data_IF_323013113570
#
_entry.id   IF_323013113570
#
_cell.length_a   1.000
_cell.length_b   1.000
_cell.length_c   1.000
_cell.angle_alpha   90.00
_cell.angle_beta   90.00
_cell.angle_gamma   90.00
#
_symmetry.space_group_name_H-M   'P 1'
#
loop_
_entity.id
_entity.type
_entity.pdbx_description
1 polymer ?
#
# COMPACT_ATOMS: atom_id res chain seq x y z
N UNK A 1 1.55 -114.73 -36.91
CA UNK A 1 1.60 -113.40 -37.02
C UNK A 1 2.78 -112.78 -36.84
N UNK A 2 4.15 -112.87 -37.51
CA UNK A 2 4.85 -111.99 -36.96
C UNK A 2 4.89 -110.77 -37.11
N UNK A 3 4.17 -109.71 -38.01
CA UNK A 3 4.20 -108.36 -38.08
C UNK A 3 3.38 -107.68 -37.65
N UNK A 4 3.17 -107.20 -36.36
CA UNK A 4 1.90 -106.42 -35.63
C UNK A 4 2.65 -105.18 -34.73
N UNK A 5 1.62 -103.94 -34.98
CA UNK A 5 2.36 -102.66 -34.23
C UNK A 5 1.16 -102.85 -32.87
N UNK A 6 1.71 -102.19 -31.87
CA UNK A 6 1.13 -101.81 -30.80
C UNK A 6 0.80 -100.16 -30.59
N UNK A 7 -0.59 -100.00 -30.61
CA UNK A 7 -0.68 -98.44 -30.07
C UNK A 7 -1.18 -98.37 -28.73
N UNK A 8 0.06 -97.05 -27.22
CA UNK A 8 -0.66 -97.90 -26.56
C UNK A 8 -0.83 -96.40 -26.11
N UNK A 9 -2.53 -95.55 -25.88
CA UNK A 9 -2.47 -94.29 -25.52
C UNK A 9 -3.34 -93.89 -24.26
N UNK A 10 -3.42 -93.08 -23.39
CA UNK A 10 -3.65 -92.63 -21.97
C UNK A 10 -5.63 -93.02 -22.21
N UNK A 11 -6.00 -92.08 -23.43
CA UNK A 11 -6.98 -92.14 -23.27
C UNK A 11 -7.67 -93.35 -24.27
N UNK A 12 -7.15 -94.23 -24.51
CA UNK A 12 -7.50 -95.76 -25.45
C UNK A 12 -7.77 -96.62 -23.93
N UNK A 13 -9.10 -97.37 -23.59
CA UNK A 13 -9.64 -98.30 -23.21
C UNK A 13 -8.37 -99.55 -23.84
N UNK A 14 -7.32 -99.81 -23.46
CA UNK A 14 -6.57 -101.11 -23.65
C UNK A 14 -5.90 -100.57 -24.97
N UNK A 15 -5.15 -102.19 -25.43
CA UNK A 15 -4.24 -101.28 -26.26
C UNK A 15 -4.43 -102.29 -27.59
N UNK A 16 -4.26 -101.28 -28.92
CA UNK A 16 -4.83 -101.37 -30.47
C UNK A 16 -3.60 -102.20 -30.62
N UNK A 17 -4.05 -103.32 -31.44
CA UNK A 17 -2.97 -104.23 -31.98
C UNK A 17 -3.55 -104.45 -33.68
N UNK A 18 -2.82 -103.53 -34.65
CA UNK A 18 -2.53 -103.72 -35.86
C UNK A 18 -1.68 -104.41 -36.48
N UNK A 19 -2.22 -105.41 -37.35
CA UNK A 19 -1.80 -106.88 -38.04
C UNK A 19 -0.62 -105.90 -39.15
N UNK A 20 0.19 -106.28 -39.88
CA UNK A 20 0.72 -105.94 -41.10
C UNK A 20 1.11 -107.14 -41.63
N UNK A 21 0.82 -107.21 -43.12
CA UNK A 21 1.22 -108.21 -44.28
C UNK A 21 2.46 -108.46 -43.85
N UNK A 22 3.55 -107.73 -44.15
CA UNK A 22 5.13 -107.59 -44.36
C UNK A 22 5.50 -106.58 -43.28
N UNK A 23 6.85 -106.95 -43.10
CA UNK A 23 7.68 -106.32 -42.09
C UNK A 23 7.53 -104.84 -42.56
N UNK A 24 7.86 -104.63 -43.73
CA UNK A 24 7.79 -103.74 -44.71
C UNK A 24 7.08 -102.45 -44.42
N UNK A 25 5.78 -102.87 -44.69
CA UNK A 25 4.32 -102.49 -44.42
C UNK A 25 4.74 -101.52 -43.32
N UNK A 26 4.79 -102.42 -41.73
CA UNK A 26 4.99 -102.38 -40.20
C UNK A 26 5.49 -101.30 -39.98
N UNK A 27 6.87 -101.61 -41.14
CA UNK A 27 7.82 -99.89 -40.65
C UNK A 27 7.31 -99.03 -41.72
N UNK A 28 6.60 -98.95 -42.33
CA UNK A 28 6.08 -97.38 -43.56
C UNK A 28 5.06 -97.35 -42.68
N UNK A 29 4.64 -97.84 -41.96
CA UNK A 29 2.89 -97.97 -40.93
C UNK A 29 3.55 -96.61 -39.51
N UNK A 30 4.63 -97.59 -39.32
CA UNK A 30 5.06 -96.87 -38.03
C UNK A 30 6.01 -95.92 -37.86
N UNK A 31 6.70 -95.50 -39.48
CA UNK A 31 6.66 -94.24 -39.47
C UNK A 31 5.97 -93.28 -40.04
N UNK A 32 5.05 -93.91 -40.78
CA UNK A 32 3.99 -92.11 -40.75
C UNK A 32 3.18 -91.54 -39.70
N UNK A 33 3.24 -92.85 -38.78
CA UNK A 33 2.19 -92.39 -37.95
C UNK A 33 3.11 -92.19 -36.62
N UNK A 34 4.41 -91.88 -36.70
CA UNK A 34 5.54 -91.06 -35.93
C UNK A 34 6.21 -89.32 -37.00
N UNK A 35 5.82 -89.60 -38.14
CA UNK A 35 5.61 -88.46 -39.04
C UNK A 35 4.40 -87.45 -38.97
N UNK A 36 2.92 -87.84 -38.76
CA UNK A 36 1.79 -87.09 -38.50
C UNK A 36 2.09 -87.11 -36.92
N UNK A 37 2.46 -87.45 -36.17
CA UNK A 37 2.74 -87.24 -34.31
C UNK A 37 3.58 -86.02 -34.51
N UNK A 38 4.85 -85.88 -35.23
CA UNK A 38 5.51 -84.40 -35.65
C UNK A 38 4.74 -83.51 -36.27
N UNK A 39 3.81 -83.67 -36.79
CA UNK A 39 2.91 -82.61 -37.56
C UNK A 39 1.99 -82.03 -36.96
N UNK A 40 1.33 -83.10 -35.41
CA UNK A 40 0.43 -82.38 -34.95
C UNK A 40 0.41 -81.81 -33.90
N UNK A 41 2.09 -82.18 -33.03
CA UNK A 41 2.42 -81.34 -31.94
C UNK A 41 3.27 -80.25 -32.72
N UNK A 42 4.28 -79.94 -33.66
CA UNK A 42 4.31 -78.68 -34.44
C UNK A 42 2.76 -78.09 -34.83
N UNK A 43 2.16 -78.20 -34.80
CA UNK A 43 0.19 -77.43 -34.66
C UNK A 43 0.57 -76.99 -33.75
N UNK A 44 0.38 -78.01 -32.49
CA UNK A 44 0.10 -77.32 -31.08
C UNK A 44 0.95 -76.36 -30.76
N UNK A 45 2.29 -76.76 -30.97
CA UNK A 45 3.39 -75.83 -30.91
C UNK A 45 3.13 -73.85 -31.38
N UNK A 46 3.12 -74.28 -32.25
CA UNK A 46 2.47 -73.15 -33.49
C UNK A 46 1.48 -72.07 -32.75
N UNK A 47 0.35 -73.27 -32.47
CA UNK A 47 -1.32 -72.74 -31.81
C UNK A 47 -0.77 -72.00 -30.68
N UNK A 48 -0.08 -72.41 -29.68
CA UNK A 48 0.13 -72.04 -28.90
C UNK A 48 1.10 -70.38 -28.74
N UNK A 49 1.77 -70.80 -29.33
CA UNK A 49 3.16 -69.28 -29.67
C UNK A 49 2.21 -68.65 -30.21
N UNK A 50 0.89 -69.03 -31.31
CA UNK A 50 0.38 -67.97 -31.57
C UNK A 50 -0.92 -67.30 -30.38
N UNK A 51 -1.07 -68.21 -29.68
CA UNK A 51 -2.08 -67.51 -28.70
C UNK A 51 -1.24 -66.87 -27.56
N UNK A 52 -0.05 -67.02 -27.20
CA UNK A 52 0.98 -65.85 -26.81
C UNK A 52 1.23 -65.27 -27.13
N UNK A 53 1.16 -65.05 -28.21
CA UNK A 53 1.65 -63.56 -28.99
C UNK A 53 0.41 -62.68 -29.14
N UNK A 54 -0.52 -62.91 -29.08
CA UNK A 54 -1.37 -62.59 -29.46
C UNK A 54 -2.36 -61.59 -27.98
N UNK A 55 -1.75 -62.64 -26.59
CA UNK A 55 -2.10 -62.58 -25.45
C UNK A 55 -1.17 -61.36 -25.13
N UNK A 56 0.61 -61.56 -25.50
CA UNK A 56 1.32 -60.28 -25.23
C UNK A 56 0.80 -59.13 -26.14
N UNK A 57 0.58 -59.20 -27.13
CA UNK A 57 -0.42 -57.84 -28.08
C UNK A 57 -1.28 -57.37 -27.01
N UNK A 58 -2.19 -58.18 -26.34
CA UNK A 58 -3.13 -57.62 -25.81
C UNK A 58 -2.83 -56.98 -24.81
N UNK A 59 -1.90 -57.27 -24.10
CA UNK A 59 -1.68 -56.91 -22.91
C UNK A 59 -0.87 -55.24 -22.63
N UNK A 60 -0.21 -55.39 -24.01
CA UNK A 60 0.49 -54.39 -24.87
C UNK A 60 0.27 -53.15 -24.73
N UNK A 61 -1.54 -53.16 -25.69
CA UNK A 61 -2.03 -52.75 -26.06
C UNK A 61 -3.03 -52.22 -24.88
N UNK A 62 -3.53 -53.32 -23.81
CA UNK A 62 -3.99 -52.29 -22.76
C UNK A 62 -3.29 -51.44 -21.65
N UNK A 63 -2.02 -52.01 -21.82
CA UNK A 63 -0.76 -50.99 -21.06
C UNK A 63 -1.02 -49.52 -21.66
N UNK A 64 -1.01 -49.77 -22.94
CA UNK A 64 -1.00 -47.99 -23.59
C UNK A 64 -1.69 -47.59 -23.92
N UNK A 65 -2.89 -47.75 -23.82
CA UNK A 65 -4.30 -47.22 -23.74
C UNK A 65 -4.29 -46.75 -22.19
N UNK A 66 -4.01 -47.62 -21.07
CA UNK A 66 -3.95 -46.87 -19.85
C UNK A 66 -3.02 -45.94 -19.91
N UNK A 67 -1.53 -45.48 -20.41
CA UNK A 67 -0.67 -44.90 -20.36
C UNK A 67 -1.23 -43.49 -20.75
N UNK A 68 -2.08 -44.01 -21.87
CA UNK A 68 -2.73 -42.78 -22.70
C UNK A 68 -3.74 -41.88 -22.21
N UNK A 69 -4.44 -42.51 -21.00
CA UNK A 69 -5.69 -42.33 -20.50
C UNK A 69 -5.04 -41.28 -19.39
N UNK A 70 -4.05 -41.57 -18.40
CA UNK A 70 -3.33 -40.94 -17.22
C UNK A 70 -2.85 -39.74 -17.48
N UNK A 71 -1.99 -39.91 -19.06
CA UNK A 71 -1.85 -38.57 -20.02
C UNK A 71 -2.60 -37.43 -19.89
N UNK A 72 -3.86 -38.13 -20.25
CA UNK A 72 -4.87 -37.01 -20.75
C UNK A 72 -5.66 -36.76 -19.31
N UNK A 73 -5.55 -37.27 -18.36
CA UNK A 73 -6.07 -37.04 -16.74
C UNK A 73 -4.76 -36.38 -16.81
N UNK A 74 -3.87 -36.25 -16.92
CA UNK A 74 -2.73 -35.12 -16.34
C UNK A 74 -2.51 -33.87 -16.52
N UNK A 75 -2.80 -34.05 -18.04
CA UNK A 75 -3.36 -32.74 -19.32
C UNK A 75 -4.32 -31.94 -18.76
N UNK A 76 -5.55 -33.09 -18.32
CA UNK A 76 -6.59 -32.23 -18.07
C UNK A 76 -6.72 -31.69 -16.48
N UNK A 77 -5.97 -32.20 -15.73
CA UNK A 77 -5.77 -31.64 -14.43
C UNK A 77 -4.79 -30.61 -14.19
N UNK A 78 -3.96 -30.33 -15.08
CA UNK A 78 -3.13 -28.73 -15.31
C UNK A 78 -4.19 -27.66 -15.85
N UNK A 79 -4.94 -28.12 -16.98
CA UNK A 79 -5.74 -26.97 -17.63
C UNK A 79 -6.88 -26.33 -16.81
N UNK A 80 -7.31 -27.50 -15.79
CA UNK A 80 -7.89 -27.09 -14.72
C UNK A 80 -7.61 -26.18 -13.58
N UNK A 81 -6.01 -26.15 -13.29
CA UNK A 81 -5.26 -25.34 -12.36
C UNK A 81 -5.26 -24.61 -12.92
N UNK A 82 -4.62 -24.17 -14.25
CA UNK A 82 -4.39 -22.97 -15.09
C UNK A 82 -5.59 -22.23 -15.25
N UNK A 83 -7.19 -22.66 -15.60
CA UNK A 83 -8.18 -22.17 -14.99
C UNK A 83 -8.83 -21.41 -13.86
N UNK A 84 -8.26 -21.93 -12.97
CA UNK A 84 -8.80 -21.94 -11.78
C UNK A 84 -7.60 -20.27 -11.16
N UNK A 85 -6.34 -20.55 -11.35
CA UNK A 85 -5.32 -19.43 -11.43
C UNK A 85 -5.64 -18.26 -12.36
N UNK A 86 -6.02 -18.56 -13.37
CA UNK A 86 -6.97 -17.47 -14.40
C UNK A 86 -8.08 -16.95 -13.85
N UNK A 87 -8.84 -17.68 -13.22
CA UNK A 87 -9.90 -16.94 -12.11
C UNK A 87 -9.83 -16.35 -11.42
N UNK A 88 -9.22 -16.78 -10.36
CA UNK A 88 -8.46 -15.78 -9.58
C UNK A 88 -7.50 -14.61 -9.69
N UNK A 89 -6.92 -14.36 -10.50
CA UNK A 89 -6.15 -13.26 -11.40
C UNK A 89 -7.43 -12.22 -12.01
N UNK A 90 -8.48 -12.40 -12.03
CA UNK A 90 -9.50 -11.92 -12.90
C UNK A 90 -10.16 -11.37 -11.56
N UNK A 91 -10.54 -12.17 -10.45
CA UNK A 91 -10.77 -11.85 -9.43
C UNK A 91 -10.20 -10.71 -8.57
N UNK A 92 -8.91 -11.45 -8.68
CA UNK A 92 -7.91 -10.04 -8.14
C UNK A 92 -7.77 -8.37 -8.81
N UNK A 93 -7.87 -8.40 -10.27
CA UNK A 93 -7.67 -7.60 -10.64
C UNK A 93 -9.12 -6.59 -10.65
N UNK A 94 -10.27 -7.12 -10.82
CA UNK A 94 -11.47 -6.59 -10.29
C UNK A 94 -11.31 -5.65 -8.89
N UNK A 95 -11.01 -6.32 -8.07
CA UNK A 95 -10.84 -5.76 -6.28
C UNK A 95 -9.63 -4.75 -6.90
N UNK A 96 -8.69 -4.84 -7.32
CA UNK A 96 -7.96 -3.48 -7.48
C UNK A 96 -8.24 -2.52 -8.46
N UNK A 97 -9.09 -3.11 -9.55
CA UNK A 97 -9.79 -1.72 -10.54
C UNK A 97 -10.67 -1.09 -9.51
N UNK A 98 -11.54 -2.03 -8.48
CA UNK A 98 -12.38 -0.96 -7.62
C UNK A 98 -11.66 -0.70 -6.40
N UNK A 99 -10.85 -0.75 -6.19
CA UNK A 99 -9.81 -0.27 -4.91
C UNK A 99 -9.35 1.59 -5.99
N UNK A 100 -8.44 1.04 -7.14
CA UNK A 100 -8.05 2.13 -7.84
C UNK A 100 -9.17 3.46 -7.85
N UNK A 101 -10.41 2.67 -8.12
CA UNK A 101 -11.42 4.01 -8.62
C UNK A 101 -11.62 4.30 -7.40
N UNK A 102 -12.06 4.08 -5.63
CA UNK A 102 -12.18 4.74 -4.88
C UNK A 102 -10.80 5.04 -4.30
N UNK A 103 -9.72 4.90 -4.55
CA UNK A 103 -8.58 6.04 -4.49
C UNK A 103 -8.82 7.22 -5.16
N UNK A 104 -9.17 6.92 -6.48
CA UNK A 104 -9.54 8.11 -7.68
C UNK A 104 -10.73 8.85 -7.22
N UNK A 105 -11.39 8.70 -6.93
CA UNK A 105 -12.80 9.16 -5.92
C UNK A 105 -12.42 10.00 -4.57
N UNK A 106 -11.18 9.34 -3.73
CA UNK A 106 -11.25 10.44 -2.39
C UNK A 106 -10.28 11.15 -2.93
N UNK A 107 -8.96 10.96 -3.58
CA UNK A 107 -7.98 12.05 -4.37
C UNK A 107 -9.11 13.32 -5.25
N UNK A 108 -10.17 12.96 -5.82
CA UNK A 108 -10.99 14.20 -6.42
C UNK A 108 -11.75 14.99 -5.27
N UNK A 109 -12.06 14.00 -3.89
CA UNK A 109 -12.90 14.74 -2.78
C UNK A 109 -11.92 15.72 -2.22
N UNK A 110 -10.88 15.44 -1.93
CA UNK A 110 -9.50 16.25 -1.78
C UNK A 110 -9.11 17.22 -1.94
N UNK A 111 -9.58 17.37 -3.80
CA UNK A 111 -8.80 18.55 -4.60
C UNK A 111 -10.35 19.39 -4.11
N UNK A 112 -11.29 19.18 -4.30
CA UNK A 112 -12.86 19.91 -4.03
C UNK A 112 -12.40 20.29 -2.82
N UNK A 113 -12.69 19.72 -1.82
CA UNK A 113 -11.74 20.53 -0.35
C UNK A 113 -11.06 21.52 -0.05
N UNK A 114 -9.87 21.46 -1.17
CA UNK A 114 -8.48 22.21 -1.34
C UNK A 114 -9.24 23.62 -2.04
N UNK A 115 -9.70 23.60 -2.32
CA UNK A 115 -10.25 24.60 -3.17
C UNK A 115 -11.30 25.20 -3.26
N UNK A 116 -12.23 24.39 -1.88
CA UNK A 116 -13.36 25.48 -1.13
C UNK A 116 -12.78 26.32 -0.23
N UNK A 117 -11.74 25.74 0.72
CA UNK A 117 -10.58 26.26 1.40
C UNK A 117 -9.90 27.12 1.27
N UNK A 118 -9.04 27.41 0.24
CA UNK A 118 -8.85 28.31 -0.95
C UNK A 118 -9.62 29.72 -0.60
N UNK A 119 -11.14 29.55 -1.21
CA UNK A 119 -11.69 30.07 -1.43
C UNK A 119 -12.30 31.12 -0.51
N UNK A 120 -12.94 30.22 0.62
CA UNK A 120 -13.18 30.83 1.95
C UNK A 120 -12.05 31.44 2.36
N UNK A 121 -10.60 31.15 2.63
CA UNK A 121 -9.48 31.56 2.96
C UNK A 121 -8.76 33.22 2.25
N UNK A 122 -9.61 33.35 0.74
CA UNK A 122 -9.83 34.15 -0.24
C UNK A 122 -10.00 35.28 0.25
N UNK A 123 -11.97 34.81 0.69
CA UNK A 123 -12.70 35.68 1.37
C UNK A 123 -12.72 36.25 2.81
N UNK A 124 -11.89 35.40 3.33
CA UNK A 124 -11.33 36.34 4.77
C UNK A 124 -10.15 36.80 4.80
N UNK A 125 -9.59 36.85 3.79
CA UNK A 125 -8.25 38.07 3.80
C UNK A 125 -8.76 38.85 3.19
N UNK A 126 -10.05 39.13 2.50
CA UNK A 126 -10.88 40.22 1.84
C UNK A 126 -11.06 40.78 2.90
N UNK A 127 -12.28 40.29 4.03
CA UNK A 127 -12.62 40.70 5.26
C UNK A 127 -11.74 41.60 5.97
N UNK A 128 -10.80 40.94 6.10
CA UNK A 128 -9.64 41.53 6.82
C UNK A 128 -9.24 42.73 6.56
N UNK A 129 -8.93 42.92 5.02
CA UNK A 129 -8.52 43.82 4.02
C UNK A 129 -9.36 45.02 4.58
N UNK A 130 -10.79 45.06 4.61
CA UNK A 130 -11.64 45.86 4.71
C UNK A 130 -11.78 46.37 6.32
N UNK A 131 -11.91 45.65 7.10
CA UNK A 131 -11.65 45.88 8.92
C UNK A 131 -10.27 46.51 8.70
N UNK A 132 -9.01 46.73 8.65
CA UNK A 132 -7.81 47.35 7.93
C UNK A 132 -8.38 49.06 7.43
N UNK A 133 -8.69 49.13 6.64
CA UNK A 133 -9.27 49.78 6.30
C UNK A 133 -9.92 51.02 6.88
N UNK A 134 -11.24 50.17 7.54
CA UNK A 134 -12.10 51.12 8.33
C UNK A 134 -11.18 51.51 9.43
N UNK A 135 -10.25 50.88 9.96
CA UNK A 135 -9.35 50.81 11.28
C UNK A 135 -8.61 52.24 10.90
N UNK A 136 -8.06 52.57 9.88
CA UNK A 136 -7.53 53.65 9.34
C UNK A 136 -8.05 54.77 8.97
N UNK A 137 -9.41 54.89 8.67
CA UNK A 137 -10.13 56.04 8.46
C UNK A 137 -10.53 56.42 10.05
N UNK A 138 -10.99 55.37 10.78
CA UNK A 138 -11.46 55.30 12.49
C UNK A 138 -10.01 56.42 12.82
N UNK A 139 -8.62 55.80 12.76
CA UNK A 139 -7.35 55.91 13.34
C UNK A 139 -7.39 58.10 12.66
N UNK A 140 -7.65 57.92 11.71
CA UNK A 140 -7.63 59.36 10.99
C UNK A 140 -8.53 60.57 11.62
N UNK A 141 -9.68 59.71 12.03
CA UNK A 141 -11.07 60.44 12.48
C UNK A 141 -10.66 60.92 14.04
N UNK A 142 -10.51 60.10 14.40
CA UNK A 142 -10.01 59.94 16.05
C UNK A 142 -8.65 61.47 16.29
N UNK A 143 -7.87 60.99 15.66
CA UNK A 143 -6.29 61.69 15.42
C UNK A 143 -7.36 63.42 15.16
N UNK A 144 -7.73 63.75 13.85
CA UNK A 144 -8.84 64.92 13.93
C UNK A 144 -9.64 65.34 14.36
N UNK A 145 -10.24 64.71 15.75
CA UNK A 145 -11.08 64.63 16.70
C UNK A 145 -10.63 65.58 18.26
N UNK A 146 -8.99 64.75 18.28
CA UNK A 146 -8.39 64.94 18.97
C UNK A 146 -7.59 66.15 18.81
N UNK A 147 -7.29 66.73 17.86
CA UNK A 147 -6.59 67.87 17.41
C UNK A 147 -7.72 69.26 17.79
N UNK A 148 -9.16 69.04 17.25
CA UNK A 148 -9.90 69.75 17.16
C UNK A 148 -10.20 70.20 18.62
N UNK A 149 -10.56 69.09 19.30
CA UNK A 149 -10.71 68.97 21.34
C UNK A 149 -9.39 69.79 22.01
N UNK A 150 -8.29 69.70 21.34
CA UNK A 150 -6.84 70.23 21.65
C UNK A 150 -7.16 72.11 21.48
N UNK A 151 -7.91 72.27 20.42
CA UNK A 151 -7.65 73.91 19.69
C UNK A 151 -8.70 74.41 20.64
N UNK A 152 -9.99 73.74 20.88
CA UNK A 152 -10.97 74.60 21.66
C UNK A 152 -10.73 74.65 23.03
N UNK A 153 -9.77 73.42 23.66
CA UNK A 153 -10.00 73.62 24.75
C UNK A 153 -8.40 75.15 25.31
N UNK A 154 -7.76 75.19 24.08
CA UNK A 154 -6.63 76.69 23.97
C UNK A 154 -7.22 77.61 24.03
N UNK A 155 -8.54 77.42 22.50
CA UNK A 155 -9.86 78.80 23.08
C UNK A 155 -10.34 78.98 24.24
N UNK A 156 -10.98 78.06 25.38
CA UNK A 156 -11.34 77.91 26.42
C UNK A 156 -10.56 78.72 27.48
N UNK A 157 -9.38 78.61 27.40
CA UNK A 157 -8.20 78.81 28.22
C UNK A 157 -8.09 80.56 27.94
N UNK A 158 -8.08 80.93 26.45
CA UNK A 158 -7.97 82.36 26.03
C UNK A 158 -8.80 83.14 26.60
N UNK A 159 -10.40 82.63 26.35
CA UNK A 159 -11.57 83.41 26.81
C UNK A 159 -11.93 83.19 28.28
N UNK A 160 -11.14 82.34 28.91
CA UNK A 160 -11.18 82.26 30.43
C UNK A 160 -10.27 83.53 30.80
N UNK A 161 -8.90 83.28 30.47
CA UNK A 161 -7.77 84.38 30.51
C UNK A 161 -8.59 86.35 30.22
N UNK A 162 -9.05 86.37 29.02
CA UNK A 162 -9.84 87.77 29.08
C UNK A 162 -10.90 87.82 30.04
N UNK A 163 -11.97 86.73 30.65
CA UNK A 163 -13.03 87.14 31.14
C UNK A 163 -12.39 87.36 32.38
N UNK A 164 -11.05 86.66 33.12
CA UNK A 164 -10.14 87.01 34.31
C UNK A 164 -9.51 88.71 34.15
N UNK A 165 -9.45 89.03 32.94
CA UNK A 165 -8.64 90.27 32.53
C UNK A 165 -9.46 91.16 32.70
N UNK A 166 -10.07 91.27 32.08
CA UNK A 166 -12.05 91.77 32.57
C UNK A 166 -12.59 92.33 33.52
N UNK A 167 -12.66 91.59 34.50
CA UNK A 167 -12.60 91.64 35.60
C UNK A 167 -11.83 92.23 36.29
N UNK A 168 -10.63 92.02 36.19
CA UNK A 168 -9.24 92.70 37.03
C UNK A 168 -9.03 94.33 36.87
N UNK A 169 -9.73 94.50 35.54
CA UNK A 169 -9.85 96.36 35.19
C UNK A 169 -11.23 96.45 35.56
N UNK A 170 -12.26 96.04 35.70
CA UNK A 170 -13.43 96.51 36.56
C UNK A 170 -12.79 96.94 37.58
N UNK A 171 -12.40 96.52 38.53
CA UNK A 171 -11.75 96.44 39.82
C UNK A 171 -11.00 98.43 40.03
N UNK A 172 -10.59 98.43 39.39
CA UNK A 172 -10.62 100.34 40.00
C UNK A 172 -11.36 101.58 39.27
N UNK A 173 -12.15 100.98 38.59
CA UNK A 173 -13.17 102.12 37.90
C UNK A 173 -14.47 101.76 38.11
N UNK A 174 -15.38 101.41 39.40
CA UNK A 174 -16.40 101.18 40.15
C UNK A 174 -17.60 102.02 39.61
N UNK A 175 -16.98 103.41 38.81
CA UNK A 175 -18.15 104.59 38.56
C UNK A 175 -18.12 105.05 37.59
N UNK A 176 -18.99 105.23 36.35
CA UNK A 176 -19.29 105.53 35.19
C UNK A 176 -18.81 104.75 33.43
N UNK A 177 -19.97 104.41 33.65
CA UNK A 177 -20.48 104.03 32.36
C UNK A 177 -21.20 102.63 32.03
N UNK A 178 -22.63 103.04 31.44
CA UNK A 178 -23.25 101.35 31.11
C UNK A 178 -22.66 100.80 29.61
N UNK A 179 -22.03 99.60 30.17
CA UNK A 179 -21.91 98.78 28.90
C UNK A 179 -22.00 97.29 29.26
N UNK A 180 -22.86 97.00 29.69
CA UNK A 180 -23.07 95.59 30.48
C UNK A 180 -22.53 93.86 29.36
N UNK A 181 -22.34 94.71 27.91
CA UNK A 181 -23.04 93.84 27.00
C UNK A 181 -21.60 93.07 26.54
N UNK A 182 -20.22 93.30 26.60
CA UNK A 182 -19.44 92.77 26.62
C UNK A 182 -19.29 91.38 27.21
N UNK A 183 -19.20 91.35 28.50
CA UNK A 183 -19.25 90.41 29.62
C UNK A 183 -19.85 88.84 29.36
N UNK A 184 -21.18 89.43 29.14
CA UNK A 184 -22.26 88.70 28.50
C UNK A 184 -21.84 87.81 27.46
N UNK A 185 -21.38 88.81 26.38
CA UNK A 185 -21.10 88.00 25.11
C UNK A 185 -19.77 86.93 25.38
N UNK A 186 -19.09 87.17 25.93
CA UNK A 186 -17.72 85.94 26.19
C UNK A 186 -18.19 84.81 26.91
N UNK A 187 -19.09 84.99 28.35
CA UNK A 187 -19.62 83.81 28.62
C UNK A 187 -20.84 82.97 27.61
N UNK A 188 -21.09 83.54 27.03
CA UNK A 188 -21.93 82.86 26.00
C UNK A 188 -20.94 81.96 25.13
N UNK A 189 -20.19 82.80 24.80
CA UNK A 189 -19.26 82.23 24.00
C UNK A 189 -18.01 80.59 24.56
N UNK A 190 -17.65 80.49 25.37
CA UNK A 190 -17.37 80.03 26.35
C UNK A 190 -18.60 78.93 26.67
N UNK A 191 -19.88 79.25 26.97
CA UNK A 191 -20.80 77.85 27.51
C UNK A 191 -21.03 77.18 25.74
N UNK A 192 -20.27 77.92 24.47
CA UNK A 192 -20.60 77.29 22.85
C UNK A 192 -19.68 76.85 23.03
N UNK A 193 -18.65 76.52 23.58
CA UNK A 193 -17.19 76.01 23.26
C UNK A 193 -16.92 74.78 24.63
N UNK A 194 -17.91 74.94 25.14
CA UNK A 194 -18.20 73.51 26.51
C UNK A 194 -19.05 73.14 25.68
N UNK A 195 -20.28 73.48 25.11
CA UNK A 195 -21.10 72.42 24.51
C UNK A 195 -20.36 71.68 23.52
N UNK A 196 -19.78 72.16 22.66
CA UNK A 196 -18.94 71.77 21.27
C UNK A 196 -17.96 70.92 21.63
N UNK A 197 -17.42 71.52 22.54
CA UNK A 197 -16.10 70.01 23.21
C UNK A 197 -17.05 68.80 23.70
N UNK A 198 -18.28 68.89 24.76
CA UNK A 198 -19.01 67.91 24.90
C UNK A 198 -19.27 66.97 24.05
N UNK A 199 -19.67 67.97 22.79
CA UNK A 199 -20.03 66.86 21.68
C UNK A 199 -18.85 65.85 20.94
N UNK A 200 -17.98 66.42 20.59
CA UNK A 200 -16.88 66.34 20.15
C UNK A 200 -16.07 65.13 21.00
N UNK A 201 -16.37 64.80 22.19
CA UNK A 201 -16.08 64.20 23.27
C UNK A 201 -16.87 62.71 23.35
N UNK A 202 -17.98 62.76 22.89
CA UNK A 202 -19.04 61.67 22.53
C UNK A 202 -18.37 61.40 21.72
N UNK A 203 -18.50 62.23 20.22
CA UNK A 203 -17.95 61.54 18.96
C UNK A 203 -16.95 60.75 19.44
N UNK A 204 -15.89 61.38 19.61
CA UNK A 204 -14.35 60.49 19.83
C UNK A 204 -14.61 58.79 20.49
N UNK A 205 -15.63 59.08 22.06
CA UNK A 205 -16.00 57.87 22.48
C UNK A 205 -16.49 56.90 21.83
N UNK A 206 -17.24 57.15 20.70
CA UNK A 206 -18.28 56.45 19.90
C UNK A 206 -17.13 55.91 18.80
N UNK A 207 -16.18 56.85 18.19
CA UNK A 207 -14.75 56.22 17.43
C UNK A 207 -14.17 55.67 18.00
N UNK A 208 -13.54 55.59 19.18
CA UNK A 208 -13.02 54.51 20.19
C UNK A 208 -13.80 53.52 20.12
N UNK A 209 -14.87 53.50 20.58
CA UNK A 209 -15.58 51.64 20.68
C UNK A 209 -15.66 51.45 19.30
N UNK A 210 -16.26 51.74 18.43
CA UNK A 210 -16.12 51.49 16.68
C UNK A 210 -14.67 50.78 16.42
N UNK A 211 -13.66 50.97 17.16
CA UNK A 211 -12.01 50.61 16.81
C UNK A 211 -12.12 49.41 17.38
N UNK A 212 -12.12 49.57 19.02
CA UNK A 212 -11.86 48.39 19.68
C UNK A 212 -13.10 46.93 19.28
N UNK A 213 -14.30 47.41 18.23
CA UNK A 213 -15.33 46.32 18.44
C UNK A 213 -14.41 45.80 16.44
N UNK A 214 -13.69 46.82 16.00
CA UNK A 214 -13.31 46.59 15.05
C UNK A 214 -12.05 45.66 14.96
N UNK A 215 -11.42 46.09 16.24
CA UNK A 215 -9.80 45.12 16.89
C UNK A 215 -10.32 43.57 17.13
N UNK A 216 -11.46 43.51 17.74
CA UNK A 216 -12.24 41.82 17.97
C UNK A 216 -12.29 41.25 16.49
N UNK A 217 -12.78 41.79 15.76
CA UNK A 217 -13.22 41.42 14.39
C UNK A 217 -12.53 41.12 13.48
N UNK A 218 -10.93 42.04 13.99
CA UNK A 218 -9.94 41.57 12.95
C UNK A 218 -8.95 40.25 14.04
N UNK A 219 -9.31 40.17 15.04
CA UNK A 219 -8.62 39.31 15.61
C UNK A 219 -9.40 37.90 15.58
N UNK A 220 -10.48 37.76 15.58
CA UNK A 220 -11.39 36.32 15.14
C UNK A 220 -11.13 36.14 13.42
N UNK A 221 -10.64 37.27 12.59
CA UNK A 221 -10.65 37.39 11.30
C UNK A 221 -9.41 36.14 11.19
N UNK A 222 -8.57 36.45 12.02
CA UNK A 222 -6.95 36.48 11.85
C UNK A 222 -6.92 34.83 12.30
N UNK A 223 -7.58 34.38 13.31
CA UNK A 223 -7.69 33.10 14.06
C UNK A 223 -8.00 32.13 13.08
N UNK A 224 -9.38 32.60 12.12
CA UNK A 224 -10.47 31.91 10.92
C UNK A 224 -9.07 31.54 9.82
N UNK A 225 -7.85 33.10 9.67
CA UNK A 225 -7.07 32.44 8.05
C UNK A 225 -6.30 31.48 8.68
N UNK A 226 -5.94 31.19 10.09
CA UNK A 226 -4.53 30.75 10.15
C UNK A 226 -5.16 29.40 10.41
N UNK A 227 -6.56 29.10 10.59
CA UNK A 227 -7.23 27.78 11.00
C UNK A 227 -7.40 27.04 9.27
N UNK A 228 -7.47 28.25 8.34
CA UNK A 228 -7.95 27.29 6.85
C UNK A 228 -6.30 27.75 6.62
N UNK A 229 -5.49 28.36 6.80
CA UNK A 229 -4.44 27.54 6.23
C UNK A 229 -3.40 26.80 6.39
N UNK A 230 -3.89 26.31 8.06
CA UNK A 230 -3.11 25.64 8.67
C UNK A 230 -3.41 24.31 8.12
N UNK A 231 -4.75 24.25 7.90
CA UNK A 231 -5.96 23.23 7.47
C UNK A 231 -5.62 22.85 5.79
N UNK A 232 -5.44 23.87 5.22
CA UNK A 232 -4.83 24.11 3.43
C UNK A 232 -3.44 23.17 3.36
N UNK A 233 -2.58 23.37 4.53
CA UNK A 233 -1.23 22.91 4.47
C UNK A 233 -1.37 21.25 5.07
N UNK A 234 -2.10 21.08 5.58
CA UNK A 234 -1.71 19.36 5.78
C UNK A 234 -2.89 18.83 4.57
N UNK A 235 -3.78 19.02 4.10
CA UNK A 235 -4.43 18.53 2.68
C UNK A 235 -3.11 18.37 2.09
N UNK A 236 -2.34 19.36 1.57
CA UNK A 236 -1.41 19.97 0.40
C UNK A 236 -0.22 18.77 0.72
N UNK A 237 0.15 18.53 1.75
CA UNK A 237 0.85 17.59 2.43
C UNK A 237 0.54 15.95 2.15
N UNK A 238 -0.51 15.85 2.70
CA UNK A 238 -1.65 14.76 2.57
C UNK A 238 -1.91 14.07 0.88
N UNK A 239 -1.86 15.43 -0.19
CA UNK A 239 -2.23 15.62 -1.53
C UNK A 239 -0.90 14.64 -2.00
N UNK A 240 -0.21 15.39 -1.80
CA UNK A 240 1.77 15.84 -2.37
C UNK A 240 2.06 13.80 -1.94
N UNK A 241 2.28 13.43 -0.97
CA UNK A 241 2.55 12.38 -0.54
C UNK A 241 1.72 11.04 -0.89
N UNK A 242 0.55 11.28 -0.96
CA UNK A 242 -0.06 10.04 -2.17
C UNK A 242 0.18 10.20 -3.62
N UNK A 243 0.15 11.23 -3.68
CA UNK A 243 0.36 11.26 -5.22
C UNK A 243 2.23 10.79 -5.79
N UNK A 244 2.82 11.46 -5.08
CA UNK A 244 4.55 10.82 -4.74
C UNK A 244 4.36 8.93 -4.87
N UNK A 245 3.63 8.37 -3.33
CA UNK A 245 3.31 7.30 -3.33
C UNK A 245 2.70 6.85 -4.91
N UNK A 246 2.07 6.91 -5.68
CA UNK A 246 1.01 6.81 -6.77
C UNK A 246 2.22 6.63 -8.16
N UNK A 247 3.24 7.55 -7.80
CA UNK A 247 3.93 7.42 -8.66
C UNK A 247 5.21 6.70 -8.53
N UNK A 248 5.52 6.23 -7.40
CA UNK A 248 6.05 4.67 -6.97
C UNK A 248 6.04 3.70 -7.51
N UNK A 249 4.77 3.08 -7.20
CA UNK A 249 3.88 2.20 -7.34
C UNK A 249 3.68 2.32 -8.41
N UNK A 250 3.41 3.36 -9.55
CA UNK A 250 3.42 3.02 -11.51
C UNK A 250 4.69 2.84 -11.40
N UNK A 251 5.80 3.16 -11.34
CA UNK A 251 7.19 2.85 -11.85
C UNK A 251 7.47 1.51 -11.30
N UNK A 252 7.06 1.14 -10.15
CA UNK A 252 7.27 -0.57 -9.91
C UNK A 252 6.22 -1.37 -10.86
N UNK A 253 5.30 -0.95 -10.74
CA UNK A 253 4.49 -1.82 -12.39
C UNK A 253 5.24 -1.84 -13.24
N UNK A 254 5.42 -0.50 -13.59
CA UNK A 254 5.86 -0.71 -14.97
C UNK A 254 7.52 -1.41 -14.98
N UNK A 255 8.22 -1.58 -13.87
CA UNK A 255 9.29 -2.35 -13.78
C UNK A 255 9.05 -3.90 -14.30
N UNK A 256 8.11 -3.85 -13.32
CA UNK A 256 7.64 -5.58 -13.31
C UNK A 256 7.00 -6.33 -14.00
N UNK A 257 6.27 -5.10 -15.04
CA UNK A 257 5.31 -5.10 -16.36
C UNK A 257 6.71 -5.53 -17.42
N UNK A 258 7.86 -4.79 -17.70
CA UNK A 258 8.50 -5.13 -18.35
C UNK A 258 9.49 -6.13 -18.42
N UNK A 259 9.79 -6.53 -16.88
CA UNK A 259 10.69 -8.20 -16.69
C UNK A 259 9.59 -9.43 -16.62
N UNK A 260 8.29 -8.96 -16.39
CA UNK A 260 7.47 -9.66 -17.28
C UNK A 260 7.56 -10.02 -18.55
N UNK A 261 7.33 -9.29 -19.46
CA UNK A 261 7.12 -8.95 -20.87
C UNK A 261 9.05 -9.96 -21.60
N UNK A 262 9.80 -9.58 -20.67
CA UNK A 262 11.20 -10.18 -21.55
C UNK A 262 11.16 -11.65 -20.76
N UNK A 263 10.57 -11.78 -19.70
CA UNK A 263 9.79 -13.62 -19.55
C UNK A 263 9.44 -13.96 -20.23
N UNK A 264 7.67 -13.25 -20.85
CA UNK A 264 7.06 -13.76 -21.64
C UNK A 264 8.26 -13.91 -23.56
N UNK A 265 8.53 -12.89 -23.32
CA UNK A 265 9.76 -13.14 -25.12
C UNK A 265 10.71 -14.43 -24.87
N UNK A 266 11.23 -14.66 -23.86
CA UNK A 266 12.18 -15.61 -23.92
C UNK A 266 11.49 -17.19 -23.72
N UNK A 267 10.15 -17.00 -23.14
CA UNK A 267 9.52 -18.19 -23.29
C UNK A 267 8.69 -18.71 -24.47
N UNK A 268 8.71 -17.47 -25.51
CA UNK A 268 7.97 -18.11 -27.21
C UNK A 268 9.06 -18.11 -27.81
N UNK A 269 10.71 -17.54 -27.50
CA UNK A 269 11.73 -17.72 -28.38
C UNK A 269 11.69 -19.29 -27.87
N UNK A 270 12.23 -19.92 -26.74
CA UNK A 270 12.40 -21.47 -26.34
C UNK A 270 11.28 -22.57 -27.01
N UNK A 271 9.73 -21.71 -27.11
CA UNK A 271 9.09 -22.67 -27.66
C UNK A 271 9.36 -22.84 -29.31
N UNK A 272 9.21 -21.83 -29.81
CA UNK A 272 10.10 -21.60 -31.10
C UNK A 272 11.05 -22.45 -31.79
N UNK A 273 11.86 -22.35 -30.96
CA UNK A 273 13.49 -23.66 -30.82
C UNK A 273 13.21 -24.50 -30.18
N UNK A 274 12.06 -25.26 -29.56
CA UNK A 274 11.96 -26.56 -29.66
C UNK A 274 10.63 -26.72 -30.87
N UNK A 275 10.18 -26.21 -31.01
CA UNK A 275 8.82 -26.34 -32.11
C UNK A 275 9.81 -26.72 -33.66
N UNK A 276 11.14 -25.61 -33.79
CA UNK A 276 11.75 -26.36 -34.70
C UNK A 276 12.60 -27.60 -34.58
N UNK A 277 13.40 -27.80 -33.96
CA UNK A 277 14.02 -28.76 -33.05
C UNK A 277 13.32 -29.89 -33.52
N UNK A 278 12.38 -29.79 -33.08
CA UNK A 278 11.08 -31.19 -33.01
C UNK A 278 10.43 -31.38 -34.45
N UNK A 279 10.40 -30.10 -35.59
CA UNK A 279 10.40 -30.36 -36.66
C UNK A 279 11.63 -30.55 -37.85
N UNK A 280 12.93 -30.40 -37.06
CA UNK A 280 13.67 -30.59 -37.99
C UNK A 280 14.50 -31.79 -37.46
N UNK A 281 13.75 -32.84 -36.54
CA UNK A 281 14.04 -34.20 -35.91
C UNK A 281 13.61 -34.91 -37.14
N UNK A 282 12.21 -34.52 -37.17
CA UNK A 282 10.48 -35.38 -37.89
C UNK A 282 11.30 -35.19 -39.56
N UNK A 283 12.21 -34.75 -40.29
CA UNK A 283 12.21 -34.60 -41.21
C UNK A 283 13.66 -35.45 -42.15
N UNK A 284 13.14 -36.10 -42.82
CA UNK A 284 14.13 -36.72 -43.71
C UNK A 284 15.47 -36.14 -44.15
N UNK A 285 15.30 -35.40 -44.80
CA UNK A 285 16.37 -34.77 -45.59
C UNK A 285 16.97 -33.93 -44.66
N UNK A 286 18.53 -34.45 -44.20
CA UNK A 286 19.01 -34.12 -43.39
C UNK A 286 20.41 -32.65 -44.39
N UNK A 287 20.25 -31.68 -43.85
CA UNK A 287 21.28 -30.85 -44.71
C UNK A 287 21.98 -30.26 -43.33
N UNK A 288 23.34 -30.20 -43.86
CA UNK A 288 24.51 -29.08 -42.87
C UNK A 288 23.76 -27.80 -42.24
N UNK A 289 23.12 -27.03 -42.74
CA UNK A 289 22.52 -26.22 -42.78
C UNK A 289 21.30 -26.59 -41.37
N UNK A 290 20.76 -27.37 -41.58
CA UNK A 290 19.60 -27.77 -40.56
C UNK A 290 19.87 -28.23 -39.65
N UNK A 291 21.33 -28.97 -39.64
CA UNK A 291 21.64 -29.49 -38.60
C UNK A 291 22.88 -28.47 -37.49
N UNK A 292 23.18 -27.64 -38.21
CA UNK A 292 23.54 -26.34 -37.54
C UNK A 292 22.33 -25.31 -36.94
N UNK A 293 21.26 -24.85 -37.12
CA UNK A 293 19.97 -24.69 -37.09
C UNK A 293 19.48 -25.74 -35.87
N UNK A 294 19.31 -26.83 -35.75
CA UNK A 294 18.76 -27.32 -34.54
C UNK A 294 20.14 -27.25 -33.37
N UNK A 295 21.47 -27.43 -34.04
CA UNK A 295 22.46 -27.27 -32.95
C UNK A 295 22.41 -25.63 -32.12
N UNK A 296 21.59 -24.81 -32.53
CA UNK A 296 21.48 -23.02 -32.39
C UNK A 296 20.32 -23.42 -31.25
N UNK A 297 19.06 -24.35 -31.84
CA UNK A 297 18.24 -24.07 -31.09
C UNK A 297 17.89 -25.15 -29.67
N UNK A 298 18.96 -26.15 -29.60
CA UNK A 298 19.51 -26.65 -28.48
C UNK A 298 20.24 -25.97 -27.60
N UNK A 299 21.13 -25.13 -28.20
CA UNK A 299 21.88 -24.26 -27.45
C UNK A 299 20.83 -22.98 -26.81
N UNK A 300 19.80 -22.62 -27.25
CA UNK A 300 18.66 -21.79 -26.53
C UNK A 300 17.83 -22.23 -25.97
N UNK A 301 17.69 -23.20 -26.18
CA UNK A 301 16.36 -24.29 -24.54
C UNK A 301 17.96 -24.87 -23.76
N UNK A 302 18.83 -24.91 -23.70
CA UNK A 302 19.91 -24.97 -22.79
C UNK A 302 20.01 -23.79 -21.99
N UNK A 303 20.33 -22.76 -23.08
CA UNK A 303 20.37 -21.32 -22.10
C UNK A 303 18.88 -21.37 -20.82
N UNK A 304 18.03 -21.37 -21.75
CA UNK A 304 16.49 -21.23 -21.12
C UNK A 304 16.58 -21.50 -19.61
N UNK A 305 16.58 -23.33 -19.54
CA UNK A 305 16.80 -24.29 -18.96
C UNK A 305 18.26 -23.73 -17.31
N UNK A 306 18.97 -23.50 -17.63
CA UNK A 306 20.03 -23.19 -16.89
C UNK A 306 19.56 -21.90 -16.22
N UNK A 307 18.73 -20.72 -16.60
CA UNK A 307 18.12 -19.80 -16.29
C UNK A 307 16.70 -19.96 -15.55
N UNK A 308 16.25 -20.77 -15.92
CA UNK A 308 14.83 -21.39 -14.76
C UNK A 308 15.68 -22.25 -13.46
N UNK A 309 16.39 -23.06 -13.86
CA UNK A 309 17.58 -23.79 -12.55
C UNK A 309 17.75 -22.58 -12.04
N UNK A 310 18.29 -21.42 -12.35
CA UNK A 310 18.94 -20.74 -11.40
C UNK A 310 18.20 -19.15 -11.18
N UNK A 311 16.81 -19.42 -11.51
CA UNK A 311 15.83 -18.46 -10.60
C UNK A 311 14.99 -19.62 -9.85
N UNK A 312 14.87 -20.88 -9.75
CA UNK A 312 14.51 -21.27 -8.97
C UNK A 312 15.00 -22.19 -7.71
N UNK A 313 16.37 -21.69 -7.61
CA UNK A 313 17.72 -21.36 -6.34
C UNK A 313 17.44 -20.38 -5.97
N UNK A 314 17.21 -19.42 -6.76
CA UNK A 314 17.16 -17.95 -6.09
C UNK A 314 16.06 -17.87 -5.04
N UNK A 315 14.81 -18.41 -5.29
CA UNK A 315 13.37 -18.11 -5.32
C UNK A 315 13.42 -19.33 -3.92
N UNK A 316 14.15 -20.64 -4.02
CA UNK A 316 14.54 -21.20 -2.86
C UNK A 316 14.87 -20.79 -1.81
N UNK A 317 16.14 -19.77 -1.81
CA UNK A 317 17.05 -18.98 -1.13
C UNK A 317 16.05 -18.31 -0.61
N UNK A 318 15.21 -17.40 -1.21
CA UNK A 318 14.04 -16.22 -0.62
C UNK A 318 13.92 -15.97 0.72
N UNK A 319 13.18 -16.97 1.51
CA UNK A 319 13.05 -16.86 2.66
C UNK A 319 14.27 -16.59 3.63
N UNK A 320 15.49 -16.73 3.14
CA UNK A 320 17.00 -16.58 3.98
C UNK A 320 17.24 -15.85 3.83
N UNK A 321 17.38 -15.55 2.54
CA UNK A 321 17.74 -14.09 2.37
C UNK A 321 16.71 -12.48 2.42
N UNK A 322 15.74 -13.11 2.76
CA UNK A 322 14.30 -11.68 3.74
C UNK A 322 14.62 -12.15 5.35
N UNK A 323 15.17 -13.02 6.07
CA UNK A 323 15.47 -13.35 7.21
C UNK A 323 16.65 -12.74 7.33
N UNK A 324 18.04 -12.60 6.10
CA UNK A 324 19.41 -12.29 6.77
C UNK A 324 18.59 -10.73 6.96
N UNK A 325 18.07 -9.65 5.41
CA UNK A 325 17.99 -8.30 5.53
C UNK A 325 17.21 -8.17 6.50
N UNK A 326 16.02 -8.56 7.10
CA UNK A 326 15.54 -8.20 8.67
C UNK A 326 16.25 -7.75 9.75
N UNK A 327 17.70 -9.10 9.86
CA UNK A 327 18.55 -9.36 11.04
C UNK A 327 19.89 -8.34 10.02
N UNK A 328 19.76 -7.86 9.84
CA UNK A 328 20.66 -6.41 9.18
C UNK A 328 19.94 -5.13 9.65
N UNK A 329 18.92 -4.86 8.88
CA UNK A 329 18.39 -3.89 9.50
C UNK A 329 18.13 -4.06 11.29
N UNK A 330 17.74 -5.32 11.98
CA UNK A 330 17.40 -5.16 13.52
C UNK A 330 19.18 -4.97 14.36
N UNK A 331 19.79 -5.38 13.27
CA UNK A 331 21.55 -5.25 13.70
C UNK A 331 22.24 -3.59 14.10
N UNK A 332 21.84 -3.12 12.58
CA UNK A 332 21.80 -1.49 12.56
C UNK A 332 20.93 -0.73 13.37
N UNK A 333 20.08 -1.22 13.32
CA UNK A 333 18.81 -0.26 14.80
C UNK A 333 19.51 -0.54 15.83
N UNK A 334 20.02 -1.49 16.41
CA UNK A 334 20.63 -2.05 17.53
C UNK A 334 21.74 -1.03 17.80
N UNK A 335 22.72 -0.78 16.72
CA UNK A 335 24.03 -0.18 16.47
C UNK A 335 23.95 1.18 16.24
N UNK A 336 22.69 1.89 15.83
CA UNK A 336 22.21 3.41 15.36
C UNK A 336 22.47 3.61 17.30
N UNK A 337 21.42 2.88 17.91
CA UNK A 337 21.09 2.98 19.65
C UNK A 337 22.11 2.74 20.37
N UNK A 338 22.72 1.78 20.52
CA UNK A 338 23.81 1.69 21.18
C UNK A 338 25.16 2.70 20.98
N UNK A 339 25.21 3.52 19.51
CA UNK A 339 25.88 4.50 19.28
C UNK A 339 25.52 5.75 19.68
N UNK A 340 23.92 6.28 19.95
CA UNK A 340 23.45 7.07 20.74
C UNK A 340 23.69 7.14 22.57
N UNK A 341 23.71 5.80 22.24
CA UNK A 341 23.30 5.87 23.85
C UNK A 341 24.87 5.95 24.32
N UNK A 342 26.31 5.43 24.42
CA UNK A 342 27.61 6.18 23.77
C UNK A 342 27.68 7.36 23.42
N UNK A 343 27.16 7.97 22.78
CA UNK A 343 27.42 9.54 22.17
C UNK A 343 26.96 10.20 24.08
N UNK A 344 25.85 9.60 23.71
CA UNK A 344 24.91 10.25 25.74
C UNK A 344 25.51 10.05 26.97
N UNK A 345 26.54 8.88 27.02
CA UNK A 345 27.56 8.56 28.31
C UNK A 345 28.34 9.26 28.31
N UNK A 346 29.07 9.92 26.66
CA UNK A 346 30.70 10.24 26.58
C UNK A 346 29.68 12.07 26.55
N UNK A 347 28.72 11.96 26.10
CA UNK A 347 28.31 13.37 26.61
C UNK A 347 27.77 13.60 28.33
N UNK A 348 27.83 12.94 28.87
CA UNK A 348 27.42 12.66 30.20
C UNK A 348 28.72 13.04 31.57
N UNK A 349 30.09 12.41 30.47
CA UNK A 349 31.10 12.41 30.96
C UNK A 349 31.83 13.47 30.54
N UNK A 350 31.28 14.62 29.52
CA UNK A 350 32.00 15.54 29.61
C UNK A 350 31.37 16.98 30.34
N UNK A 351 30.44 16.57 30.79
CA UNK A 351 29.17 17.81 31.27
C UNK A 351 29.39 17.44 32.97
N UNK A 352 30.15 17.03 33.16
CA UNK A 352 30.65 17.48 34.55
C UNK A 352 31.66 18.43 35.39
N UNK A 353 32.24 19.52 33.82
CA UNK A 353 32.65 20.75 33.92
C UNK A 353 32.19 22.01 33.86
N UNK A 354 30.98 21.87 33.32
CA UNK A 354 30.40 23.50 32.99
C UNK A 354 28.95 23.66 33.56
N UNK A 355 28.72 24.01 34.88
CA UNK A 355 27.72 24.95 35.19
C UNK A 355 26.96 25.42 34.01
N UNK A 356 25.65 25.37 33.94
CA UNK A 356 24.31 26.02 33.80
C UNK A 356 22.98 25.83 34.03
N UNK A 357 22.54 26.50 34.67
CA UNK A 357 21.44 26.03 35.03
C UNK A 357 19.93 26.59 34.03
N UNK A 358 19.45 25.52 33.53
CA UNK A 358 17.97 26.02 32.85
C UNK A 358 16.98 25.04 32.40
N UNK A 359 16.50 23.99 33.24
CA UNK A 359 15.25 23.67 32.18
C UNK A 359 14.41 22.83 34.03
N UNK A 360 13.21 23.60 34.06
CA UNK A 360 12.55 23.17 35.15
C UNK A 360 11.82 21.77 34.41
N UNK A 361 12.33 20.28 34.57
CA UNK A 361 11.31 19.12 34.62
C UNK A 361 10.58 19.45 35.89
N UNK A 362 9.24 19.27 35.69
CA UNK A 362 8.70 19.39 37.04
C UNK A 362 9.02 17.73 37.81
N UNK A 363 8.74 17.90 39.17
CA UNK A 363 9.01 16.93 39.77
C UNK A 363 7.75 15.28 39.36
N UNK A 364 6.71 16.12 39.59
CA UNK A 364 5.49 16.03 39.27
C UNK A 364 5.07 14.71 37.91
N UNK A 365 5.95 15.21 37.17
CA UNK A 365 5.53 14.21 35.68
C UNK A 365 6.54 13.17 36.00
N UNK A 366 7.81 13.39 36.45
CA UNK A 366 8.79 12.01 36.69
C UNK A 366 8.01 11.08 37.63
N UNK A 367 7.22 11.43 38.45
CA UNK A 367 6.94 9.96 39.48
C UNK A 367 5.37 10.17 38.44
N UNK A 368 4.55 10.42 38.35
CA UNK A 368 3.42 9.94 36.99
C UNK A 368 3.81 8.76 36.53
N UNK A 369 5.13 9.12 35.49
CA UNK A 369 5.61 8.05 34.69
C UNK A 369 5.72 6.73 35.34
N UNK A 370 6.43 6.87 36.78
CA UNK A 370 6.94 5.74 37.58
C UNK A 370 6.22 4.68 37.82
N UNK A 371 5.12 5.54 38.62
CA UNK A 371 3.80 4.90 38.72
C UNK A 371 3.24 3.98 37.74
N UNK A 372 2.82 5.03 36.57
CA UNK A 372 2.54 4.22 35.11
C UNK A 372 3.02 3.03 34.69
N UNK A 373 4.71 2.94 34.85
CA UNK A 373 5.33 2.24 35.13
C UNK A 373 5.77 1.00 35.83
N UNK A 374 4.95 1.50 37.44
CA UNK A 374 4.90 0.22 38.48
C UNK A 374 3.53 -0.41 37.99
N UNK A 375 2.46 0.31 37.76
CA UNK A 375 0.91 -0.39 37.07
C UNK A 375 1.02 -0.91 36.33
N UNK A 376 2.27 -0.90 35.24
CA UNK A 376 1.91 -1.67 34.11
C UNK A 376 2.50 -3.15 34.63
N UNK A 377 3.55 -2.93 35.75
CA UNK A 377 4.54 -4.42 35.52
C UNK A 377 3.44 -5.13 36.80
N UNK A 378 2.77 -4.28 37.41
CA UNK A 378 1.89 -4.87 38.48
C UNK A 378 0.41 -5.82 37.30
N UNK A 379 0.19 -5.38 36.34
CA UNK A 379 -0.54 -5.87 35.46
C UNK A 379 0.02 -6.96 34.60
N UNK A 380 1.21 -6.65 34.03
CA UNK A 380 1.94 -7.80 33.92
C UNK A 380 2.07 -9.12 34.45
N UNK A 381 2.07 -8.86 35.54
CA UNK A 381 2.45 -9.78 36.61
C UNK A 381 0.78 -10.73 37.01
N UNK A 382 -0.32 -10.02 36.85
CA UNK A 382 -1.58 -10.50 37.55
C UNK A 382 -2.11 -11.53 36.49
N UNK A 383 -1.71 -12.62 37.13
CA UNK A 383 -2.35 -14.36 36.22
C UNK A 383 -3.71 -13.91 36.00
N UNK A 384 -4.57 -13.33 36.40
CA UNK A 384 -5.92 -13.36 35.81
C UNK A 384 -6.44 -12.44 34.52
N UNK A 385 -5.14 -11.17 34.65
CA UNK A 385 -5.49 -10.21 33.77
C UNK A 385 -4.36 -11.08 32.46
N UNK A 386 -3.35 -11.77 32.19
CA UNK A 386 -3.06 -12.85 31.25
C UNK A 386 -4.04 -13.64 30.89
N UNK A 387 -4.96 -14.72 32.16
CA UNK A 387 -5.73 -15.30 31.50
C UNK A 387 -6.73 -14.81 30.77
N UNK A 388 -7.66 -13.57 30.88
CA UNK A 388 -8.66 -12.72 30.22
C UNK A 388 -8.19 -12.54 28.76
N UNK A 389 -6.69 -11.88 28.56
CA UNK A 389 -6.17 -11.39 27.41
C UNK A 389 -6.31 -12.54 26.72
N UNK A 390 -5.82 -14.03 26.96
CA UNK A 390 -5.57 -14.83 26.35
C UNK A 390 -6.86 -15.77 26.04
N UNK A 391 -8.02 -15.51 26.22
CA UNK A 391 -9.27 -16.01 25.84
C UNK A 391 -9.82 -14.61 25.08
N UNK A 392 -9.58 -13.57 25.17
CA UNK A 392 -9.58 -12.73 24.24
C UNK A 392 -9.70 -12.86 22.88
N UNK A 393 -7.79 -13.30 22.82
CA UNK A 393 -7.24 -13.74 21.84
C UNK A 393 -7.87 -14.87 21.31
N UNK A 394 -7.98 -15.74 21.57
CA UNK A 394 -8.64 -17.13 21.69
C UNK A 394 -10.06 -17.03 21.12
N UNK A 395 -10.81 -16.08 21.11
CA UNK A 395 -11.94 -15.87 21.15
C UNK A 395 -12.02 -14.69 19.32
N UNK A 396 -11.46 -14.08 19.77
CA UNK A 396 -10.74 -13.29 18.13
C UNK A 396 -10.33 -14.37 17.13
N UNK A 397 -9.77 -15.29 17.12
CA UNK A 397 -9.16 -16.26 16.58
C UNK A 397 -10.32 -17.13 16.23
N UNK A 398 -10.90 -17.72 17.03
CA UNK A 398 -12.33 -18.62 16.79
C UNK A 398 -13.43 -17.69 15.78
N UNK A 399 -13.47 -16.78 16.12
CA UNK A 399 -14.42 -15.55 14.82
C UNK A 399 -13.89 -15.23 13.86
N UNK A 400 -12.26 -15.62 13.49
CA UNK A 400 -11.60 -15.50 12.40
C UNK A 400 -11.78 -16.96 11.04
N UNK A 401 -12.65 -18.16 12.20
CA UNK A 401 -11.97 -19.34 11.40
C UNK A 401 -13.55 -20.03 11.08
N UNK A 402 -14.45 -19.24 11.03
CA UNK A 402 -15.90 -19.28 11.02
C UNK A 402 -16.69 -19.26 9.32
N UNK A 403 -15.62 -18.13 8.44
CA UNK A 403 -16.41 -18.16 7.51
C UNK A 403 -15.74 -19.10 6.46
N UNK A 404 -15.87 -20.32 6.70
CA UNK A 404 -15.59 -21.84 5.31
C UNK A 404 -16.34 -22.87 5.79
N UNK A 405 -17.70 -23.02 5.85
CA UNK A 405 -18.83 -24.10 4.96
C UNK A 405 -20.08 -23.54 4.77
#
# INVERSE_FOLDING_TARGET
MPFAMKISHEDFHGNIVLAAESEFEQAQWLEMLQESGKVTWRNAQLGEAMIESLEAQGLQLAKEKQEYLDKLMEETEELCLQREQKEELERLNQVLEAEKQQFEEVVQELRLEQQQIKRELELTVQSLRGVEEEKKELRSLTESLQKTLEELSREKQRTLEMLEENESQLQPLANASKQPNSTGGLHNNLRQIEEKMHQLLEEKVLAERRMKENEERSRALEEEREFYSSQSQVLQNSLSELTAEKQQTEQDLKAEMKVRMDLEKRLREAEEALHSLEQGLNSLDRNKEKEEKMKTDVSNLKKFFEECIRNAELEAKMPMIMKNSVYLHKTATRRIKSCRLHRRRSSASWNDLKQSQSFIFSQTEANNIEELKEAAKRLSRDQHFRETLYQIMMSQKNSASGDEK
#
